data_IF_981077013951
#
_entry.id   IF_981077013951
#
_cell.length_a   1.000
_cell.length_b   1.000
_cell.length_c   1.000
_cell.angle_alpha   90.00
_cell.angle_beta   90.00
_cell.angle_gamma   90.00
#
_symmetry.space_group_name_H-M   'P 1'
#
loop_
_entity.id
_entity.type
_entity.pdbx_description
1 polymer ?
#
# COMPACT_ATOMS: atom_id res chain seq x y z
N UNK A 1 1.11 -24.93 5.44
CA UNK A 1 1.39 -23.43 6.60
C UNK A 1 1.76 -22.44 5.09
N UNK A 2 0.76 -21.42 5.42
CA UNK A 2 0.70 -20.55 4.42
C UNK A 2 1.55 -19.67 5.36
N UNK A 3 3.13 -19.56 5.24
CA UNK A 3 4.19 -18.58 5.35
C UNK A 3 3.58 -16.95 5.39
N UNK A 4 2.77 -16.15 5.77
CA UNK A 4 2.23 -14.99 5.64
C UNK A 4 3.18 -13.81 6.04
N UNK A 5 4.09 -13.86 4.49
CA UNK A 5 5.03 -12.72 5.01
C UNK A 5 4.99 -11.48 4.78
N UNK A 6 5.02 -10.59 6.25
CA UNK A 6 4.61 -9.58 6.32
C UNK A 6 5.25 -8.20 5.82
N UNK A 7 6.11 -8.80 5.01
CA UNK A 7 7.29 -7.81 4.12
C UNK A 7 7.99 -8.43 2.77
N UNK A 8 7.94 -8.37 1.71
CA UNK A 8 9.15 -9.03 0.64
C UNK A 8 10.22 -7.67 0.58
N UNK A 9 11.46 -8.27 -0.38
CA UNK A 9 12.17 -7.44 -0.48
C UNK A 9 11.65 -7.01 -2.14
N UNK A 10 11.68 -6.26 -2.53
CA UNK A 10 11.55 -5.61 -4.56
C UNK A 10 12.70 -6.07 -4.89
N UNK A 11 12.78 -5.80 -6.32
CA UNK A 11 14.15 -5.80 -7.00
C UNK A 11 15.25 -5.02 -6.52
N UNK A 12 14.60 -3.81 -6.18
CA UNK A 12 15.65 -2.79 -5.63
C UNK A 12 16.44 -3.05 -4.34
N UNK A 13 15.95 -4.20 -3.51
CA UNK A 13 16.23 -4.54 -2.26
C UNK A 13 15.56 -3.84 -0.92
N UNK A 14 14.61 -2.90 -1.46
CA UNK A 14 14.25 -2.20 -0.65
C UNK A 14 12.79 -3.24 0.14
N UNK A 15 12.92 -3.04 1.41
CA UNK A 15 11.82 -3.60 2.32
C UNK A 15 10.33 -3.01 1.68
N UNK A 16 9.37 -3.76 1.43
CA UNK A 16 7.75 -3.35 1.51
C UNK A 16 6.83 -4.41 2.35
N UNK A 17 6.49 -3.77 2.62
CA UNK A 17 5.19 -4.18 3.72
C UNK A 17 3.90 -4.48 3.15
N UNK A 18 3.56 -5.94 3.77
CA UNK A 18 2.17 -6.25 2.91
C UNK A 18 1.12 -6.05 3.52
N UNK A 19 -0.23 -5.57 2.98
CA UNK A 19 -1.54 -5.33 3.65
C UNK A 19 -1.79 -6.40 4.86
N UNK A 20 -1.50 -7.36 5.25
CA UNK A 20 -1.46 -8.37 5.72
C UNK A 20 -0.55 -7.81 7.36
N UNK A 21 0.42 -7.49 6.98
CA UNK A 21 0.88 -6.33 8.06
C UNK A 21 0.78 -5.51 9.08
N UNK A 22 0.00 -4.44 7.82
CA UNK A 22 -0.88 -3.41 8.38
C UNK A 22 -2.02 -3.83 9.15
N UNK A 23 -2.57 -4.72 8.96
CA UNK A 23 -3.99 -5.52 9.63
C UNK A 23 -3.70 -6.16 10.42
N UNK A 24 -2.31 -6.70 11.03
CA UNK A 24 -1.94 -7.15 11.94
C UNK A 24 -1.93 -6.14 13.15
N UNK A 25 -1.15 -5.22 12.53
CA UNK A 25 -0.53 -4.10 13.19
C UNK A 25 -1.54 -3.38 13.99
N UNK A 26 -2.78 -3.44 12.97
CA UNK A 26 -4.41 -2.96 13.65
C UNK A 26 -4.09 -1.17 13.77
N UNK A 27 -3.28 -0.11 13.27
CA UNK A 27 -3.30 1.31 12.83
C UNK A 27 -2.39 1.45 11.35
N UNK A 28 -2.77 2.79 11.25
CA UNK A 28 -2.34 3.44 9.81
C UNK A 28 -0.89 3.83 10.09
N UNK A 29 0.33 3.74 9.68
CA UNK A 29 1.48 4.03 10.11
C UNK A 29 2.15 5.71 9.54
N UNK A 30 1.10 5.84 8.51
CA UNK A 30 0.85 6.87 7.89
C UNK A 30 2.15 8.10 6.83
N UNK A 31 2.80 6.56 6.49
CA UNK A 31 4.43 6.64 5.70
C UNK A 31 3.39 6.23 4.58
N UNK A 32 2.54 7.03 3.62
CA UNK A 32 1.92 6.60 2.59
C UNK A 32 2.41 5.10 1.39
N UNK A 33 2.28 4.21 2.96
CA UNK A 33 2.91 2.69 1.68
C UNK A 33 1.66 2.21 0.69
N UNK A 34 2.66 1.55 -0.41
CA UNK A 34 1.59 1.04 -1.51
C UNK A 34 0.65 -0.03 -1.25
N UNK A 35 1.07 -0.45 -0.21
CA UNK A 35 0.06 -1.74 0.10
C UNK A 35 -1.03 -1.49 1.41
N UNK A 36 -1.26 0.06 1.65
CA UNK A 36 -1.66 0.51 3.11
C UNK A 36 -3.21 0.43 3.00
N UNK A 37 -3.93 -0.60 3.23
CA UNK A 37 -5.04 -0.70 3.91
C UNK A 37 -6.45 0.61 3.82
N UNK A 38 -6.12 1.32 4.72
CA UNK A 38 -6.35 2.55 4.83
C UNK A 38 -6.49 3.50 3.38
N UNK A 39 -5.44 2.94 2.20
CA UNK A 39 -5.03 4.08 1.05
C UNK A 39 -4.70 5.44 1.46
N UNK A 40 -3.81 5.61 2.47
CA UNK A 40 -3.36 6.57 3.13
C UNK A 40 -2.22 7.22 2.40
N UNK A 41 -2.56 8.54 1.86
CA UNK A 41 -1.83 9.31 1.24
C UNK A 41 -1.84 8.64 -0.15
N UNK A 42 -2.80 7.91 -0.87
CA UNK A 42 -3.38 8.11 -2.21
C UNK A 42 -4.06 9.07 -2.35
N UNK A 43 -3.58 9.86 -3.49
CA UNK A 43 -4.87 11.11 -4.39
C UNK A 43 -5.37 10.68 -4.83
N UNK A 44 -6.37 10.81 -4.11
CA UNK A 44 -8.25 10.38 -5.42
C UNK A 44 -7.79 11.01 -6.46
N UNK A 45 -7.71 10.26 -7.64
CA UNK A 45 -7.63 10.81 -8.86
C UNK A 45 -9.24 10.62 -9.14
N UNK A 46 -9.60 11.70 -8.81
CA UNK A 46 -10.79 12.21 -9.50
C UNK A 46 -10.95 12.54 -10.56
N UNK A 47 -11.28 11.03 -11.69
CA UNK A 47 -11.44 11.32 -12.85
C UNK A 47 -12.31 11.68 -13.83
N UNK A 48 -12.75 12.86 -13.25
CA UNK A 48 -13.47 13.66 -13.44
C UNK A 48 -12.77 14.93 -14.71
N UNK A 49 -12.64 14.98 -15.88
CA UNK A 49 -11.81 15.75 -16.74
C UNK A 49 -10.95 15.24 -17.20
N UNK A 50 -10.24 14.60 -18.47
CA UNK A 50 -10.25 14.83 -19.61
C UNK A 50 -10.78 13.61 -20.76
N UNK A 51 -12.00 13.96 -21.10
CA UNK A 51 -12.51 14.17 -22.56
C UNK A 51 -12.36 14.78 -23.01
N UNK A 52 -10.92 14.83 -24.15
CA UNK A 52 -10.58 15.84 -25.14
C UNK A 52 -9.44 15.08 -26.17
N UNK A 53 -10.32 14.28 -27.02
CA UNK A 53 -10.15 14.52 -28.41
C UNK A 53 -9.26 14.60 -29.41
#
# INVERSE_FOLDING_TARGET
MEEFSDYYFNKEGLMVFTESFHLRRGYCCKNKCKHCPWKYGKEKINNTQKKSS
#
